data_IF_677566964452
#
_entry.id   IF_677566964452
#
_cell.length_a   1.000
_cell.length_b   1.000
_cell.length_c   1.000
_cell.angle_alpha   90.00
_cell.angle_beta   90.00
_cell.angle_gamma   90.00
#
_symmetry.space_group_name_H-M   'P 1'
#
loop_
_entity.id
_entity.type
_entity.pdbx_description
1 polymer ?
#
# COMPACT_ATOMS: atom_id res chain seq x y z
N UNK A 1 8.01 32.97 -1.24
CA UNK A 1 8.24 32.90 0.08
C UNK A 1 7.35 31.96 0.94
N UNK A 2 6.31 31.12 -0.12
CA UNK A 2 5.06 30.86 0.26
C UNK A 2 5.77 29.05 0.53
N UNK A 3 6.73 28.70 -0.35
CA UNK A 3 6.92 27.62 -0.72
C UNK A 3 7.91 26.76 0.35
N UNK A 4 8.56 27.67 1.13
CA UNK A 4 9.36 27.30 2.20
C UNK A 4 8.44 27.06 3.75
N UNK A 5 7.21 27.67 3.35
CA UNK A 5 6.63 27.62 4.98
C UNK A 5 5.13 26.14 4.85
N UNK A 6 5.06 25.98 3.65
CA UNK A 6 4.51 24.77 3.53
C UNK A 6 5.56 23.12 3.20
N UNK A 7 6.66 23.96 2.74
CA UNK A 7 7.55 22.02 3.67
C UNK A 7 7.98 22.16 4.87
N UNK A 8 8.06 23.42 5.34
CA UNK A 8 8.63 23.39 7.11
C UNK A 8 7.26 22.61 7.86
N UNK A 9 6.23 23.28 7.69
CA UNK A 9 4.57 22.43 8.17
C UNK A 9 4.54 21.00 7.73
N UNK A 10 5.33 20.53 7.05
CA UNK A 10 5.18 19.14 6.54
C UNK A 10 5.94 18.57 7.40
N UNK A 11 7.84 19.17 7.17
CA UNK A 11 8.61 17.84 8.33
C UNK A 11 8.23 17.93 9.71
N UNK A 12 7.29 19.00 10.57
CA UNK A 12 6.94 18.58 11.52
C UNK A 12 5.31 17.44 12.08
N UNK A 13 4.91 17.65 10.62
CA UNK A 13 3.86 16.48 10.66
C UNK A 13 4.45 15.24 10.28
N UNK A 14 5.75 14.74 9.57
CA UNK A 14 6.76 13.44 9.43
C UNK A 14 7.10 13.10 10.48
N UNK A 15 7.62 14.13 11.10
CA UNK A 15 8.31 13.58 12.73
C UNK A 15 7.01 13.21 13.77
N UNK A 16 6.37 14.08 13.76
CA UNK A 16 5.22 14.01 14.57
C UNK A 16 4.67 11.74 14.30
N UNK A 17 4.35 11.70 13.19
CA UNK A 17 3.91 10.54 12.52
C UNK A 17 4.97 9.14 13.04
N UNK A 18 6.50 9.67 12.71
CA UNK A 18 7.05 8.53 13.08
C UNK A 18 7.18 8.48 14.52
N UNK A 19 7.13 9.73 15.72
CA UNK A 19 6.79 9.72 16.78
C UNK A 19 6.20 8.93 17.47
N UNK A 20 4.81 9.14 16.57
CA UNK A 20 3.42 8.61 17.04
C UNK A 20 3.50 6.65 17.10
N UNK A 21 4.41 6.23 15.74
CA UNK A 21 4.43 5.04 15.02
C UNK A 21 5.60 4.45 16.06
N UNK A 22 6.54 5.09 16.74
CA UNK A 22 7.35 4.55 18.04
C UNK A 22 6.63 3.81 18.73
N UNK A 23 5.25 5.35 19.05
CA UNK A 23 4.51 4.76 20.49
C UNK A 23 3.65 3.88 20.51
N UNK A 24 3.06 3.28 18.71
CA UNK A 24 2.38 2.09 19.09
C UNK A 24 2.54 1.04 18.90
N UNK A 25 3.08 0.27 19.84
CA UNK A 25 3.57 -0.91 19.92
C UNK A 25 3.92 -1.82 18.92
N UNK A 26 4.60 -0.94 17.73
CA UNK A 26 4.36 -1.78 16.15
C UNK A 26 4.63 -3.15 16.83
N UNK A 27 4.16 -4.03 16.01
CA UNK A 27 4.60 -5.66 15.76
C UNK A 27 6.28 -6.02 15.53
N UNK A 28 6.95 -4.91 15.34
CA UNK A 28 8.90 -5.23 15.04
C UNK A 28 9.28 -6.82 14.53
N UNK A 29 8.76 -7.71 15.24
CA UNK A 29 8.74 -9.04 14.88
C UNK A 29 8.64 -9.73 13.53
N UNK A 30 7.22 -9.05 12.93
CA UNK A 30 6.36 -9.60 12.01
C UNK A 30 6.68 -8.84 11.13
N UNK A 31 7.34 -7.28 11.54
CA UNK A 31 8.04 -6.59 9.94
C UNK A 31 9.24 -7.10 9.54
N UNK A 32 9.98 -7.51 10.84
CA UNK A 32 11.60 -8.19 10.20
C UNK A 32 11.60 -9.56 9.77
N UNK A 33 9.91 -10.33 10.29
CA UNK A 33 9.91 -11.82 9.58
C UNK A 33 9.56 -11.56 8.28
N UNK A 34 8.90 -10.47 8.16
CA UNK A 34 8.40 -9.90 6.80
C UNK A 34 9.34 -9.87 5.31
N UNK A 35 10.47 -8.84 6.54
CA UNK A 35 11.59 -7.91 5.39
C UNK A 35 12.32 -9.24 5.00
N UNK A 36 12.83 -10.37 6.30
CA UNK A 36 13.37 -11.93 5.88
C UNK A 36 12.42 -12.64 5.01
N UNK A 37 11.33 -13.00 4.96
CA UNK A 37 10.86 -13.75 3.83
C UNK A 37 11.10 -12.68 2.25
N UNK A 38 11.23 -11.87 2.12
CA UNK A 38 10.89 -10.60 0.80
C UNK A 38 12.22 -10.83 0.85
N UNK A 39 12.98 -11.09 1.19
CA UNK A 39 14.64 -11.09 0.72
C UNK A 39 14.89 -12.45 0.47
N UNK A 40 14.68 -13.78 1.18
CA UNK A 40 14.75 -14.88 0.61
C UNK A 40 13.63 -15.46 -0.61
N UNK A 41 12.54 -14.73 -0.83
CA UNK A 41 12.00 -14.70 -2.49
C UNK A 41 12.83 -13.61 -2.92
N UNK A 42 12.99 -12.70 -2.98
CA UNK A 42 13.72 -11.92 -3.81
C UNK A 42 15.19 -12.70 -4.62
N UNK A 43 15.93 -13.18 -3.64
CA UNK A 43 17.02 -14.54 -4.23
C UNK A 43 16.47 -15.54 -4.88
N UNK A 44 15.57 -16.09 -4.54
CA UNK A 44 14.94 -17.52 -5.24
C UNK A 44 14.13 -16.55 -6.28
N UNK A 45 13.60 -15.68 -6.88
CA UNK A 45 13.13 -14.81 -8.00
C UNK A 45 14.68 -14.53 -8.77
N UNK A 46 15.61 -14.62 -8.99
CA UNK A 46 16.96 -13.88 -9.25
C UNK A 46 17.22 -15.53 -10.00
N UNK A 47 17.55 -16.78 -9.03
CA UNK A 47 17.69 -18.19 -9.31
C UNK A 47 16.32 -18.11 -10.47
N UNK A 48 15.28 -18.11 -10.33
CA UNK A 48 14.22 -18.35 -11.30
C UNK A 48 14.62 -17.89 -12.52
N UNK A 49 14.89 -16.73 -12.64
CA UNK A 49 15.00 -15.84 -13.75
C UNK A 49 16.81 -16.53 -14.69
N UNK A 50 17.16 -16.66 -14.13
CA UNK A 50 18.64 -17.65 -14.44
C UNK A 50 18.35 -18.87 -15.11
N UNK A 51 17.69 -19.42 -14.32
CA UNK A 51 17.08 -20.85 -14.96
C UNK A 51 15.79 -20.98 -16.29
N UNK A 52 15.18 -19.25 -15.62
CA UNK A 52 14.46 -19.12 -17.08
C UNK A 52 15.14 -18.90 -18.46
N UNK A 53 16.25 -17.80 -18.33
CA UNK A 53 16.77 -17.46 -19.63
C UNK A 53 17.55 -18.52 -19.68
N UNK A 54 18.18 -19.70 -19.06
CA UNK A 54 18.63 -20.62 -19.81
C UNK A 54 18.17 -21.31 -20.44
N UNK A 55 16.97 -21.88 -20.21
CA UNK A 55 15.89 -22.84 -21.03
C UNK A 55 15.84 -21.87 -22.39
N UNK A 56 16.01 -20.67 -22.50
CA UNK A 56 15.97 -20.27 -23.90
C UNK A 56 17.14 -19.86 -24.66
N UNK A 57 18.22 -20.00 -23.98
CA UNK A 57 19.27 -19.60 -24.54
C UNK A 57 19.41 -21.17 -25.49
N UNK A 58 18.95 -22.57 -25.06
CA UNK A 58 18.64 -23.51 -25.97
C UNK A 58 20.26 -24.81 -25.79
N UNK A 59 21.31 -24.03 -25.33
CA UNK A 59 22.69 -24.21 -24.92
C UNK A 59 22.94 -25.95 -23.94
N UNK A 60 21.59 -26.35 -23.04
CA UNK A 60 21.68 -27.40 -22.20
C UNK A 60 20.70 -28.18 -22.25
N UNK A 61 20.80 -29.57 -21.90
CA UNK A 61 19.72 -30.73 -21.80
C UNK A 61 18.44 -30.08 -20.85
N UNK A 62 17.74 -30.36 -22.22
CA UNK A 62 16.24 -29.58 -21.45
C UNK A 62 15.81 -30.11 -19.79
N UNK A 63 16.05 -31.67 -19.31
CA UNK A 63 15.63 -32.35 -18.16
C UNK A 63 17.00 -31.41 -16.90
N UNK A 64 18.45 -31.35 -17.11
CA UNK A 64 18.67 -30.32 -16.39
C UNK A 64 18.34 -28.90 -15.92
N UNK A 65 17.44 -28.03 -16.94
CA UNK A 65 17.01 -27.06 -16.47
C UNK A 65 15.83 -26.82 -16.41
N UNK A 66 15.03 -27.85 -16.87
CA UNK A 66 13.80 -27.98 -16.82
C UNK A 66 13.51 -28.03 -15.26
N UNK A 67 14.31 -29.42 -14.34
CA UNK A 67 13.87 -29.40 -13.07
C UNK A 67 14.09 -28.55 -12.00
N UNK A 68 15.17 -27.66 -11.98
CA UNK A 68 15.28 -26.76 -11.14
C UNK A 68 14.86 -25.29 -11.03
N UNK A 69 14.45 -25.53 -12.71
CA UNK A 69 13.47 -24.15 -12.93
C UNK A 69 12.26 -24.38 -11.86
N UNK A 70 11.50 -25.38 -12.02
CA UNK A 70 10.22 -25.80 -11.89
C UNK A 70 10.42 -26.04 -10.19
N UNK A 71 11.64 -26.12 -9.67
CA UNK A 71 11.38 -26.62 -8.47
C UNK A 71 11.57 -25.14 -7.79
N UNK A 72 12.51 -24.04 -8.18
CA UNK A 72 12.42 -22.63 -7.24
C UNK A 72 11.34 -22.02 -7.98
N UNK A 73 10.71 -21.90 -8.95
CA UNK A 73 9.06 -21.68 -9.64
C UNK A 73 8.28 -21.94 -7.86
N UNK A 74 8.12 -23.27 -7.94
CA UNK A 74 7.20 -23.54 -6.93
C UNK A 74 7.60 -23.30 -5.62
N UNK A 75 8.97 -23.23 -5.46
CA UNK A 75 9.38 -22.75 -3.96
C UNK A 75 8.51 -21.21 -3.90
N UNK A 76 9.01 -20.33 -5.01
CA UNK A 76 8.84 -19.17 -5.41
C UNK A 76 7.60 -19.04 -4.46
N UNK A 77 6.65 -19.75 -5.33
CA UNK A 77 4.90 -19.86 -5.25
C UNK A 77 4.40 -20.28 -3.58
N UNK A 78 5.46 -21.05 -3.11
CA UNK A 78 5.15 -21.37 -1.76
C UNK A 78 5.52 -20.22 -0.77
N UNK A 79 6.97 -19.48 -0.68
CA UNK A 79 7.34 -18.76 -0.28
C UNK A 79 6.33 -17.34 -0.32
N UNK A 80 5.99 -16.85 -2.03
CA UNK A 80 5.06 -16.17 -1.63
C UNK A 80 4.25 -16.08 -1.13
N UNK A 81 3.71 -17.04 -0.69
CA UNK A 81 1.86 -17.74 -0.10
C UNK A 81 2.59 -16.91 1.43
N UNK A 82 3.54 -17.48 1.93
CA UNK A 82 3.81 -17.48 3.28
C UNK A 82 4.36 -16.37 3.36
N UNK A 83 4.82 -15.53 2.66
CA UNK A 83 4.82 -13.84 2.83
C UNK A 83 3.77 -13.14 2.89
N UNK A 84 2.78 -13.34 2.21
CA UNK A 84 1.35 -13.05 2.07
C UNK A 84 0.89 -13.04 3.37
N UNK A 85 0.79 -14.44 3.76
CA UNK A 85 0.07 -14.66 5.01
C UNK A 85 0.98 -13.37 6.37
N UNK A 86 2.26 -13.50 6.66
CA UNK A 86 3.54 -12.81 7.46
C UNK A 86 2.58 -11.35 7.13
N UNK A 87 2.43 -11.02 5.90
CA UNK A 87 2.18 -9.47 5.63
C UNK A 87 0.63 -9.21 6.06
N UNK A 88 -0.29 -9.81 5.97
CA UNK A 88 -1.73 -9.79 6.05
C UNK A 88 -1.98 -10.06 7.68
N UNK A 89 -1.10 -10.80 8.58
CA UNK A 89 -0.83 -10.99 10.02
C UNK A 89 -0.12 -9.81 10.39
N UNK A 90 0.61 -8.89 9.84
CA UNK A 90 1.80 -8.22 10.25
C UNK A 90 0.47 -6.92 10.18
N UNK A 91 -0.13 -6.63 9.04
CA UNK A 91 -1.22 -5.58 9.31
C UNK A 91 -2.47 -5.47 10.17
N UNK A 92 -2.84 -6.88 10.16
CA UNK A 92 -3.90 -6.97 11.21
C UNK A 92 -3.23 -6.76 12.72
N UNK A 93 -2.09 -7.30 12.92
CA UNK A 93 -1.68 -6.87 14.58
C UNK A 93 -1.40 -4.91 14.52
N UNK A 94 -1.00 -4.35 13.75
CA UNK A 94 -0.83 -3.02 13.46
C UNK A 94 -2.20 -2.12 13.92
N UNK A 95 -3.09 -2.61 12.80
CA UNK A 95 -3.87 -2.11 12.81
C UNK A 95 -4.68 -2.04 14.13
N UNK A 96 -4.67 -3.36 14.89
CA UNK A 96 -5.18 -3.37 16.27
C UNK A 96 -4.24 -2.55 17.77
N UNK A 97 -3.53 -2.50 16.95
CA UNK A 97 -1.96 -1.87 17.93
C UNK A 97 -2.75 -0.41 17.86
N UNK A 98 -2.70 0.18 16.56
CA UNK A 98 -2.74 1.18 16.55
C UNK A 98 -4.47 1.86 17.17
N UNK A 99 -5.43 0.77 16.89
CA UNK A 99 -6.58 1.17 17.38
C UNK A 99 -6.95 1.35 19.13
N UNK A 100 -6.39 0.31 19.38
CA UNK A 100 -6.03 0.26 21.18
C UNK A 100 -4.78 1.74 21.79
N UNK A 101 -4.08 2.25 20.93
CA UNK A 101 -3.94 3.21 21.19
C UNK A 101 -4.07 4.53 21.02
N UNK A 102 -4.68 4.20 20.03
CA UNK A 102 -5.70 6.06 19.55
C UNK A 102 -7.64 5.68 20.82
N UNK A 103 -7.69 4.45 20.89
CA UNK A 103 -8.70 4.03 22.23
C UNK A 103 -8.67 4.69 23.81
N UNK A 104 -7.11 4.22 23.89
CA UNK A 104 -6.96 4.39 25.20
C UNK A 104 -6.57 5.83 25.36
N UNK A 105 -6.48 6.59 24.78
CA UNK A 105 -6.05 8.37 24.26
C UNK A 105 -7.21 8.99 24.28
N UNK A 106 -8.49 8.45 23.42
CA UNK A 106 -9.99 8.77 23.33
C UNK A 106 -10.77 8.61 24.83
N UNK A 107 -10.64 7.76 25.68
CA UNK A 107 -10.79 7.14 26.85
C UNK A 107 -10.25 8.79 27.64
N UNK A 108 -9.05 9.10 27.86
CA UNK A 108 -8.02 9.99 28.69
C UNK A 108 -8.73 11.21 28.09
N UNK A 109 -9.50 11.43 27.24
CA UNK A 109 -10.00 12.96 27.23
C UNK A 109 -10.57 13.60 27.92
N UNK A 110 -10.69 14.36 28.48
CA UNK A 110 -12.06 15.29 29.64
C UNK A 110 -13.54 15.26 28.70
N UNK A 111 -14.50 15.31 29.73
CA UNK A 111 -16.07 15.31 29.38
C UNK A 111 -16.23 16.36 28.28
N UNK A 112 -15.59 17.75 28.52
CA UNK A 112 -15.88 18.74 27.76
C UNK A 112 -15.38 18.70 26.38
N UNK A 113 -14.66 17.92 25.79
CA UNK A 113 -14.28 17.45 24.71
C UNK A 113 -15.22 16.40 23.67
N UNK A 114 -15.97 16.35 24.51
CA UNK A 114 -17.31 14.96 24.09
C UNK A 114 -18.28 15.97 24.34
N UNK A 115 -18.20 16.88 24.17
CA UNK A 115 -19.61 17.69 24.80
C UNK A 115 -19.67 18.84 23.08
N UNK A 116 -18.26 19.48 22.41
CA UNK A 116 -18.61 20.08 21.30
C UNK A 116 -18.02 18.73 20.19
N UNK A 117 -18.30 17.66 20.21
CA UNK A 117 -17.59 17.07 19.48
C UNK A 117 -18.63 15.54 19.23
N UNK A 118 -18.91 15.33 18.37
CA UNK A 118 -20.09 14.56 17.90
C UNK A 118 -19.11 12.92 18.14
N UNK A 119 -19.49 12.27 19.30
CA UNK A 119 -18.89 10.95 19.34
C UNK A 119 -18.47 9.86 18.25
N UNK A 120 -19.78 9.84 17.32
CA UNK A 120 -19.81 8.90 16.42
C UNK A 120 -19.30 9.51 15.27
N UNK A 121 -18.81 10.45 14.67
CA UNK A 121 -17.85 11.18 13.88
C UNK A 121 -16.50 11.07 14.30
N UNK A 122 -16.34 11.63 15.52
CA UNK A 122 -14.99 10.48 16.22
C UNK A 122 -14.39 9.40 15.90
N UNK A 123 -15.91 8.53 16.23
CA UNK A 123 -15.30 7.54 16.27
C UNK A 123 -14.98 6.31 14.40
N UNK A 124 -15.70 7.48 13.60
CA UNK A 124 -16.08 6.80 12.29
C UNK A 124 -13.91 7.35 11.56
N UNK A 125 -14.04 8.74 11.81
CA UNK A 125 -12.79 9.41 11.82
C UNK A 125 -11.50 8.42 12.47
N UNK A 126 -11.41 8.20 13.68
CA UNK A 126 -10.70 7.07 14.31
C UNK A 126 -10.83 5.93 13.10
N UNK A 127 -11.19 5.13 13.30
CA UNK A 127 -11.49 4.08 12.02
C UNK A 127 -10.64 3.85 11.06
N UNK A 128 -11.36 4.92 10.35
CA UNK A 128 -10.55 5.52 8.66
C UNK A 128 -9.17 6.25 8.94
N UNK A 129 -9.10 7.02 9.02
CA UNK A 129 -7.17 7.28 9.70
C UNK A 129 -6.61 6.39 10.08
N UNK A 130 -6.94 5.38 11.14
CA UNK A 130 -5.86 4.04 11.71
C UNK A 130 -5.62 3.30 10.35
N UNK A 131 -6.82 2.87 9.57
CA UNK A 131 -6.52 1.69 8.60
C UNK A 131 -5.43 2.60 7.36
N UNK A 132 -5.64 4.04 7.45
CA UNK A 132 -5.45 4.22 6.29
C UNK A 132 -3.67 4.78 6.41
N UNK A 133 -3.05 4.75 7.94
CA UNK A 133 -1.91 4.93 8.27
C UNK A 133 -1.64 3.63 8.17
N UNK A 134 -2.11 2.48 9.10
CA UNK A 134 -1.87 0.98 8.65
C UNK A 134 -1.68 0.33 7.18
N UNK A 135 -1.98 1.10 5.72
CA UNK A 135 -1.94 1.01 5.06
C UNK A 135 -0.56 1.60 4.31
N UNK A 136 -0.45 2.95 4.67
CA UNK A 136 0.59 3.88 4.59
C UNK A 136 1.88 2.78 4.54
N UNK A 137 2.18 2.65 5.69
CA UNK A 137 3.20 1.33 6.82
C UNK A 137 3.57 0.23 5.34
N UNK A 138 2.07 -0.21 5.80
CA UNK A 138 2.10 -1.70 4.74
C UNK A 138 2.46 -1.96 3.28
N UNK A 139 1.82 -1.14 3.07
CA UNK A 139 1.25 -0.35 1.42
C UNK A 139 2.65 0.31 0.63
N UNK A 140 3.07 1.22 1.80
CA UNK A 140 4.51 2.33 0.63
C UNK A 140 5.84 1.85 1.36
N UNK A 141 5.65 1.84 2.47
CA UNK A 141 6.77 2.39 3.30
C UNK A 141 7.91 0.81 3.64
N UNK A 142 7.16 -0.33 3.65
CA UNK A 142 7.66 -1.92 4.09
C UNK A 142 8.22 -2.17 2.28
N UNK A 143 7.01 -1.90 1.38
CA UNK A 143 7.74 -2.22 0.15
C UNK A 143 8.83 -1.48 -0.80
N UNK A 144 8.76 -0.13 -0.19
CA UNK A 144 10.04 0.26 -0.46
C UNK A 144 11.62 -0.03 -0.32
N UNK A 145 11.77 -1.11 1.31
CA UNK A 145 12.82 -0.90 2.06
C UNK A 145 12.59 -3.03 0.87
N UNK A 146 12.15 -3.51 0.44
CA UNK A 146 11.67 -4.81 0.00
C UNK A 146 12.20 -4.77 -1.29
N UNK A 147 11.80 -3.55 -2.25
CA UNK A 147 11.96 -3.54 -3.55
C UNK A 147 13.82 -3.04 -3.87
N UNK A 148 13.75 -1.65 -2.85
CA UNK A 148 15.13 -1.66 -2.89
C UNK A 148 16.01 -2.67 -2.56
N UNK A 149 16.16 -3.62 -2.12
CA UNK A 149 16.99 -4.90 -1.30
C UNK A 149 16.48 -5.59 -2.95
N UNK A 150 15.59 -6.27 -3.50
CA UNK A 150 15.38 -6.76 -4.66
C UNK A 150 16.41 -6.36 -5.88
N UNK A 151 16.33 -4.61 -5.85
CA UNK A 151 16.96 -4.17 -7.36
C UNK A 151 18.11 -3.98 -6.55
N UNK A 152 19.10 -3.98 -5.42
CA UNK A 152 20.55 -4.41 -5.23
C UNK A 152 20.70 -5.69 -5.66
N UNK A 153 20.06 -6.19 -5.13
CA UNK A 153 20.65 -8.30 -5.40
C UNK A 153 20.27 -8.68 -7.40
N UNK A 154 19.62 -7.64 -8.10
CA UNK A 154 19.52 -7.92 -9.49
C UNK A 154 20.33 -7.09 -9.97
N UNK A 155 21.03 -6.20 -9.57
CA UNK A 155 21.68 -5.26 -10.08
C UNK A 155 23.32 -6.26 -9.75
N UNK A 156 23.42 -6.67 -8.75
CA UNK A 156 25.23 -7.34 -8.43
C UNK A 156 24.75 -8.28 -9.36
N UNK A 157 23.83 -9.08 -9.61
CA UNK A 157 24.23 -10.58 -10.17
C UNK A 157 23.96 -10.04 -11.30
N UNK A 158 23.03 -9.03 -12.04
CA UNK A 158 23.78 -8.57 -13.58
C UNK A 158 24.81 -8.08 -13.71
N UNK A 159 25.67 -7.54 -13.15
CA UNK A 159 27.19 -6.92 -13.02
C UNK A 159 28.06 -7.84 -12.78
N UNK A 160 28.11 -9.00 -12.41
CA UNK A 160 28.28 -10.32 -13.11
C UNK A 160 28.66 -11.10 -13.95
N UNK A 161 27.59 -10.87 -14.82
CA UNK A 161 27.86 -11.39 -16.13
C UNK A 161 28.41 -10.05 -17.24
N UNK A 162 27.72 -8.84 -17.41
CA UNK A 162 28.33 -7.76 -17.89
C UNK A 162 28.23 -6.58 -17.59
N UNK A 163 29.32 -5.50 -17.28
CA UNK A 163 29.38 -4.11 -17.12
C UNK A 163 28.28 -3.22 -17.99
N UNK A 164 28.40 -3.69 -19.19
CA UNK A 164 27.60 -2.47 -20.02
C UNK A 164 26.42 -2.90 -19.81
N UNK A 165 25.53 -3.99 -19.80
CA UNK A 165 24.35 -4.56 -19.21
C UNK A 165 23.74 -3.56 -18.24
N UNK A 166 24.92 -3.95 -16.95
CA UNK A 166 24.34 -2.80 -15.74
C UNK A 166 24.54 -1.77 -16.09
N UNK A 167 25.09 -0.87 -16.53
CA UNK A 167 24.87 0.58 -16.90
C UNK A 167 23.61 0.82 -17.85
N UNK A 168 23.32 0.04 -18.47
CA UNK A 168 21.97 0.22 -19.49
C UNK A 168 20.98 -0.04 -18.74
N UNK A 169 21.04 -0.99 -17.58
CA UNK A 169 20.00 -0.81 -16.68
C UNK A 169 19.71 0.06 -15.56
N UNK A 170 20.66 0.83 -15.14
CA UNK A 170 20.59 2.17 -14.02
C UNK A 170 20.21 3.39 -15.13
N UNK A 171 20.73 3.10 -16.33
CA UNK A 171 20.48 4.48 -16.94
C UNK A 171 18.92 4.48 -17.46
N UNK A 172 18.17 3.36 -17.48
CA UNK A 172 16.73 2.85 -17.36
C UNK A 172 16.00 3.34 -16.26
N UNK A 173 16.88 3.52 -15.28
CA UNK A 173 16.20 3.62 -13.81
C UNK A 173 15.30 5.57 -13.54
N UNK A 174 16.08 6.25 -14.42
CA UNK A 174 15.67 7.54 -14.59
C UNK A 174 14.50 7.89 -15.29
N UNK A 175 14.52 7.12 -16.38
CA UNK A 175 13.16 7.31 -17.23
C UNK A 175 11.95 6.61 -16.81
N UNK A 176 12.20 4.89 -15.90
CA UNK A 176 11.01 4.89 -15.39
C UNK A 176 10.59 5.97 -13.95
N UNK A 177 11.34 6.55 -13.79
CA UNK A 177 10.85 7.64 -12.36
C UNK A 177 10.06 8.32 -13.12
N UNK A 178 11.02 9.19 -14.47
CA UNK A 178 9.68 10.37 -15.27
C UNK A 178 8.83 9.40 -15.48
N UNK A 179 8.50 8.16 -16.29
CA UNK A 179 7.51 7.68 -16.23
C UNK A 179 6.12 8.10 -15.23
N UNK A 180 6.26 7.22 -14.21
CA UNK A 180 5.84 7.14 -12.85
C UNK A 180 5.25 8.33 -12.21
N UNK A 181 6.33 9.11 -12.43
CA UNK A 181 6.20 10.59 -12.08
C UNK A 181 4.97 11.29 -12.65
N UNK A 182 5.04 11.41 -14.17
CA UNK A 182 3.92 11.83 -14.98
C UNK A 182 2.53 10.70 -14.64
N UNK A 183 2.51 9.81 -14.60
CA UNK A 183 1.44 8.81 -14.49
C UNK A 183 0.93 8.74 -13.20
N UNK A 184 1.80 9.49 -12.02
CA UNK A 184 1.41 9.51 -10.67
C UNK A 184 0.54 11.17 -10.78
N UNK A 185 0.67 12.03 -11.25
CA UNK A 185 0.09 13.45 -11.76
C UNK A 185 -1.13 12.67 -12.21
N UNK A 186 -1.43 12.45 -13.72
CA UNK A 186 -2.72 11.90 -14.18
C UNK A 186 -3.34 11.11 -12.77
N UNK A 187 -3.01 10.07 -12.51
CA UNK A 187 -3.74 9.49 -11.38
C UNK A 187 -3.88 10.48 -10.36
N UNK A 188 -3.28 11.25 -9.42
CA UNK A 188 -4.06 12.19 -9.14
C UNK A 188 -5.20 12.94 -9.27
N UNK A 189 -4.80 13.60 -10.72
CA UNK A 189 -6.13 14.42 -11.27
C UNK A 189 -7.47 13.59 -11.37
N UNK A 190 -7.02 12.45 -12.12
CA UNK A 190 -8.74 11.24 -12.06
C UNK A 190 -9.53 11.29 -10.87
N UNK A 191 -7.90 10.44 -9.58
CA UNK A 191 -9.14 10.70 -8.43
C UNK A 191 -9.31 11.44 -7.44
N UNK A 192 -9.11 12.87 -7.84
CA UNK A 192 -9.98 14.38 -7.17
C UNK A 192 -11.38 14.00 -7.73
N UNK A 193 -11.38 14.06 -9.27
CA UNK A 193 -12.34 14.42 -10.72
C UNK A 193 -13.79 12.94 -9.62
N UNK A 194 -12.92 11.67 -9.48
CA UNK A 194 -13.43 10.50 -8.83
C UNK A 194 -14.00 10.59 -7.67
N UNK A 195 -13.48 11.34 -7.05
CA UNK A 195 -14.17 11.56 -5.38
C UNK A 195 -15.10 13.04 -5.07
N UNK A 196 -14.77 13.84 -6.45
CA UNK A 196 -16.07 14.64 -6.16
C UNK A 196 -17.17 14.12 -6.69
N UNK A 197 -17.26 12.83 -7.91
CA UNK A 197 -18.46 12.66 -8.60
C UNK A 197 -18.76 11.45 -7.46
N UNK A 198 -18.19 11.21 -6.54
CA UNK A 198 -18.70 10.19 -5.66
C UNK A 198 -19.22 10.92 -4.39
N UNK A 199 -18.97 11.91 -4.16
CA UNK A 199 -19.20 12.78 -3.40
C UNK A 199 -20.79 13.32 -3.96
N UNK A 200 -20.57 13.78 -4.53
CA UNK A 200 -22.35 14.49 -5.55
C UNK A 200 -22.91 13.16 -5.71
N UNK A 201 -22.69 12.01 -6.00
CA UNK A 201 -23.40 10.99 -6.27
C UNK A 201 -24.29 10.06 -4.93
N UNK A 202 -23.19 10.63 -3.38
CA UNK A 202 -23.56 10.51 -2.66
C UNK A 202 -24.51 10.93 -1.73
N UNK A 203 -24.75 12.51 -2.21
CA UNK A 203 -25.50 13.97 -1.86
C UNK A 203 -26.57 13.38 -2.22
N UNK A 204 -26.51 12.71 -3.65
CA UNK A 204 -27.96 12.86 -4.20
C UNK A 204 -28.82 11.75 -3.72
N UNK A 205 -27.98 10.56 -3.53
CA UNK A 205 -28.40 9.34 -2.90
C UNK A 205 -28.92 9.86 -1.24
N UNK A 206 -28.51 10.37 -0.61
CA UNK A 206 -28.28 10.77 0.87
C UNK A 206 -29.85 11.24 0.53
N UNK A 207 -30.21 12.59 -0.36
CA UNK A 207 -31.48 13.39 -0.75
C UNK A 207 -32.68 12.33 -0.62
N UNK A 208 -32.72 11.70 -1.46
CA UNK A 208 -33.59 11.04 -1.98
C UNK A 208 -33.77 9.70 -0.91
N UNK A 209 -33.13 9.30 -0.20
CA UNK A 209 -33.34 8.20 1.10
C UNK A 209 -33.90 9.41 2.02
N UNK A 210 -33.13 10.43 2.21
CA UNK A 210 -34.41 11.34 3.34
C UNK A 210 -35.83 11.66 3.07
N UNK A 211 -36.00 11.42 1.48
CA UNK A 211 -37.24 11.93 0.85
C UNK A 211 -37.96 10.35 0.44
N UNK A 212 -37.55 9.74 1.44
CA UNK A 212 -38.78 7.95 0.82
C UNK A 212 -39.56 7.81 0.99
N UNK A 213 -39.53 8.62 2.15
CA UNK A 213 -40.84 8.51 2.51
C UNK A 213 -41.82 9.36 1.89
N UNK A 214 -41.61 10.54 1.93
CA UNK A 214 -42.56 11.77 0.90
C UNK A 214 -42.99 11.09 -0.76
N UNK A 215 -41.63 10.89 -1.21
CA UNK A 215 -41.99 9.44 -2.47
C UNK A 215 -42.82 8.43 -2.51
N UNK A 216 -42.76 7.74 -1.28
CA UNK A 216 -43.86 6.82 -0.95
C UNK A 216 -45.32 7.30 -0.81
N UNK A 217 -45.69 8.11 0.00
CA UNK A 217 -46.56 8.61 0.06
C UNK A 217 -47.38 9.66 -0.84
N UNK A 218 -46.34 9.55 -2.05
CA UNK A 218 -46.81 10.83 -3.16
C UNK A 218 -47.39 9.59 -4.32
N UNK A 219 -46.87 8.22 -4.37
CA UNK A 219 -46.69 6.94 -5.50
C UNK A 219 -46.09 7.60 -6.38
N UNK A 220 -44.70 8.26 -6.79
CA UNK A 220 -44.01 8.66 -7.78
C UNK A 220 -42.75 7.54 -7.51
N UNK A 221 -42.86 6.15 -7.10
CA UNK A 221 -41.64 5.45 -7.40
C UNK A 221 -41.22 5.03 -8.83
N UNK A 222 -42.39 4.22 -9.43
CA UNK A 222 -41.80 4.48 -10.81
C UNK A 222 -41.19 5.59 -11.25
N UNK A 223 -41.32 6.57 -11.30
CA UNK A 223 -40.92 7.83 -11.95
C UNK A 223 -39.46 8.01 -11.53
N UNK A 224 -39.45 7.99 -10.12
CA UNK A 224 -37.84 8.40 -9.39
C UNK A 224 -37.05 6.97 -9.65
N UNK A 225 -37.79 5.76 -10.07
CA UNK A 225 -36.24 4.49 -10.19
C UNK A 225 -36.69 5.08 -11.71
N UNK A 226 -36.86 5.36 -12.72
CA UNK A 226 -36.33 5.67 -14.35
C UNK A 226 -35.74 6.65 -14.20
N UNK A 227 -34.98 7.69 -13.16
CA UNK A 227 -34.28 8.99 -13.06
C UNK A 227 -33.03 9.17 -12.40
N UNK A 228 -33.18 7.63 -11.74
CA UNK A 228 -31.91 6.84 -10.72
C UNK A 228 -30.45 6.66 -11.85
#
# INVERSE_FOLDING_TARGET
METNAIFRKNYGSFRRFFSMLGKADLPYLWIIAYLAASAVIANVGVSTTEYSAALFAGNVGLTAVVLPYLFYQILSLVLGSVSGLINNLCEARMDRNLRRMVWRKTVSLPLRFYENNNPKELLSRITTDISSISNLVMKVFLPIFTTAYASFIILRKVSSYDGALMWSLVAALPVNILISFILGRLQFGVQDLINRRNAELTASVAERTNNLMLIKSMGTESKEAGTG
#
